data_IF_639432223893
#
_entry.id   IF_639432223893
#
_cell.length_a   1.000
_cell.length_b   1.000
_cell.length_c   1.000
_cell.angle_alpha   90.00
_cell.angle_beta   90.00
_cell.angle_gamma   90.00
#
_symmetry.space_group_name_H-M   'P 1'
#
loop_
_entity.id
_entity.type
_entity.pdbx_description
1 polymer ?
#
# COMPACT_ATOMS: atom_id res chain seq x y z
N UNK A 1 81.98 56.50 6.33
CA UNK A 1 81.11 56.83 7.68
C UNK A 1 80.26 55.63 7.53
N UNK A 2 80.09 54.42 8.37
CA UNK A 2 79.05 53.48 8.21
C UNK A 2 78.42 53.86 9.64
N UNK A 3 77.93 54.89 10.44
CA UNK A 3 77.07 55.13 11.40
C UNK A 3 75.80 55.33 10.76
N UNK A 4 75.88 56.41 9.57
CA UNK A 4 74.69 57.06 8.72
C UNK A 4 73.79 55.76 8.65
N UNK A 5 74.48 55.04 7.79
CA UNK A 5 73.62 53.42 6.79
C UNK A 5 72.92 52.76 7.93
N UNK A 6 73.28 52.42 9.18
CA UNK A 6 73.19 51.50 10.67
C UNK A 6 71.71 52.55 10.96
N UNK A 7 72.17 53.80 11.46
CA UNK A 7 70.98 54.63 11.83
C UNK A 7 69.56 54.75 10.42
N UNK A 8 69.88 54.66 9.26
CA UNK A 8 68.89 54.35 7.83
C UNK A 8 68.29 53.15 8.16
N UNK A 9 69.15 52.17 8.24
CA UNK A 9 68.28 50.79 9.39
C UNK A 9 67.23 50.57 10.25
N UNK A 10 67.64 51.61 11.38
CA UNK A 10 66.85 51.37 12.29
C UNK A 10 66.10 51.98 12.07
N UNK A 11 65.45 53.03 11.46
CA UNK A 11 64.51 54.01 11.07
C UNK A 11 63.39 53.03 10.19
N UNK A 12 64.12 52.36 8.92
CA UNK A 12 63.60 51.60 8.19
C UNK A 12 62.84 49.99 8.99
N UNK A 13 63.24 49.59 10.12
CA UNK A 13 62.69 48.33 10.69
C UNK A 13 61.88 49.09 11.58
N UNK A 14 62.25 50.55 12.20
CA UNK A 14 60.92 51.02 13.32
C UNK A 14 59.70 51.64 12.47
N UNK A 15 59.48 51.50 11.19
CA UNK A 15 58.49 51.54 10.35
C UNK A 15 58.19 50.62 9.58
N UNK A 16 58.84 49.82 9.64
CA UNK A 16 57.96 48.29 9.01
C UNK A 16 57.10 47.95 10.33
N UNK A 17 58.00 48.04 11.57
CA UNK A 17 57.30 47.29 13.05
C UNK A 17 56.39 48.12 13.05
N UNK A 18 55.67 49.29 12.79
CA UNK A 18 54.54 50.31 13.09
C UNK A 18 53.92 50.04 11.95
N UNK A 19 54.35 49.58 11.05
CA UNK A 19 53.17 48.69 9.88
C UNK A 19 53.19 47.81 10.22
N UNK A 20 53.70 46.55 10.76
CA UNK A 20 52.97 45.48 11.49
C UNK A 20 52.43 45.76 12.64
N UNK A 21 52.12 46.29 13.63
CA UNK A 21 51.67 46.56 14.50
C UNK A 21 50.07 47.46 13.93
N UNK A 22 50.23 48.25 12.92
CA UNK A 22 48.72 48.49 12.35
C UNK A 22 48.23 47.60 11.29
N UNK A 23 48.62 46.51 11.03
CA UNK A 23 48.06 45.58 10.46
C UNK A 23 47.75 44.09 11.34
N UNK A 24 48.14 44.31 12.63
CA UNK A 24 48.11 43.07 13.54
C UNK A 24 46.55 43.69 14.44
N UNK A 25 46.46 44.81 14.47
CA UNK A 25 45.78 45.67 15.13
C UNK A 25 44.19 45.44 14.57
N UNK A 26 44.20 45.68 13.03
CA UNK A 26 43.03 45.49 11.74
C UNK A 26 42.99 43.97 11.92
N UNK A 27 43.80 42.80 11.53
CA UNK A 27 43.69 41.61 11.69
C UNK A 27 42.58 41.01 13.13
N UNK A 28 43.36 41.78 14.69
CA UNK A 28 42.23 41.64 15.32
C UNK A 28 41.39 41.22 15.45
N UNK A 29 40.86 43.39 14.89
CA UNK A 29 38.98 43.67 14.55
C UNK A 29 38.44 42.76 13.49
N UNK A 30 39.48 42.02 12.72
CA UNK A 30 38.21 41.37 11.63
C UNK A 30 38.28 39.75 12.07
N UNK A 31 39.21 39.43 13.29
CA UNK A 31 39.02 38.04 14.13
C UNK A 31 38.07 38.01 14.62
N UNK A 32 37.16 39.80 15.78
CA UNK A 32 36.66 39.78 16.16
C UNK A 32 35.30 39.25 15.86
N UNK A 33 34.84 40.40 14.23
CA UNK A 33 33.61 40.09 14.13
C UNK A 33 33.66 38.60 13.16
N UNK A 34 34.38 37.78 12.56
CA UNK A 34 34.50 36.72 12.43
C UNK A 34 33.92 35.59 13.03
N UNK A 35 34.04 36.50 14.92
CA UNK A 35 33.98 35.26 15.86
C UNK A 35 32.26 35.80 16.29
N UNK A 36 32.08 36.84 15.99
CA UNK A 36 30.69 36.92 15.83
C UNK A 36 29.83 36.70 14.97
N UNK A 37 30.00 36.59 14.18
CA UNK A 37 29.48 35.90 12.68
C UNK A 37 29.05 34.15 12.81
N UNK A 38 30.55 33.76 13.18
CA UNK A 38 30.38 32.89 13.64
C UNK A 38 29.65 32.08 14.63
N UNK A 39 29.51 32.94 15.75
CA UNK A 39 28.69 32.34 17.21
C UNK A 39 27.18 32.65 16.57
N UNK A 40 26.82 33.56 16.10
CA UNK A 40 25.51 33.39 15.05
C UNK A 40 25.28 32.65 14.32
N UNK A 41 26.04 32.09 13.49
CA UNK A 41 26.01 30.92 12.46
C UNK A 41 25.66 29.41 13.52
N UNK A 42 26.49 29.30 14.54
CA UNK A 42 26.17 28.48 15.29
C UNK A 42 25.10 28.49 16.24
N UNK A 43 24.65 29.42 16.26
CA UNK A 43 22.89 29.21 17.20
C UNK A 43 22.15 28.99 15.82
N UNK A 44 21.87 29.73 14.54
CA UNK A 44 20.96 29.55 13.51
C UNK A 44 21.23 27.85 13.26
N UNK A 45 22.40 27.45 13.17
CA UNK A 45 22.80 25.93 12.92
C UNK A 45 21.41 25.50 13.75
N UNK A 46 22.05 25.47 14.91
CA UNK A 46 21.05 24.68 16.19
C UNK A 46 20.01 24.58 15.89
N UNK A 47 19.09 25.92 15.96
CA UNK A 47 17.86 25.90 16.04
C UNK A 47 17.72 25.31 14.54
N UNK A 48 18.18 25.37 13.71
CA UNK A 48 17.72 24.64 12.41
C UNK A 48 18.03 22.97 12.81
N UNK A 49 18.57 22.59 13.09
CA UNK A 49 18.69 20.92 13.60
C UNK A 49 17.51 20.62 14.56
N UNK A 50 17.12 21.41 15.89
CA UNK A 50 16.12 21.19 16.17
C UNK A 50 15.42 21.12 15.49
N UNK A 51 14.79 22.33 14.36
CA UNK A 51 13.74 22.11 13.64
C UNK A 51 13.24 20.75 12.76
N UNK A 52 14.96 20.41 12.21
CA UNK A 52 14.61 19.51 11.30
C UNK A 52 14.34 17.93 11.79
N UNK A 53 14.87 18.09 13.37
CA UNK A 53 14.64 16.80 13.98
C UNK A 53 12.77 16.98 14.43
N UNK A 54 12.54 17.67 14.66
CA UNK A 54 10.95 17.99 14.97
C UNK A 54 10.12 18.15 13.92
N UNK A 55 10.53 18.40 12.74
CA UNK A 55 10.05 18.03 11.17
C UNK A 55 10.05 16.57 10.90
N UNK A 56 10.82 15.89 11.16
CA UNK A 56 11.24 14.53 11.40
C UNK A 56 10.56 13.54 11.73
N UNK A 57 10.42 13.90 12.90
CA UNK A 57 9.21 13.52 13.80
C UNK A 57 7.77 13.24 13.41
N UNK A 58 7.11 14.24 12.94
CA UNK A 58 6.62 14.82 12.60
C UNK A 58 5.43 14.04 11.10
N UNK A 59 6.86 13.84 10.26
CA UNK A 59 7.23 13.18 9.38
C UNK A 59 6.58 11.57 9.54
N UNK A 60 7.67 11.40 10.51
CA UNK A 60 7.61 9.43 10.71
C UNK A 60 6.00 9.14 11.59
N UNK A 61 5.49 10.52 12.96
CA UNK A 61 3.99 10.12 12.74
C UNK A 61 3.01 10.32 11.89
N UNK A 62 2.77 11.24 11.09
CA UNK A 62 2.14 11.34 9.92
C UNK A 62 1.56 10.19 8.82
N UNK A 63 3.06 9.54 8.41
CA UNK A 63 3.54 8.43 7.67
C UNK A 63 2.70 7.07 8.57
N UNK A 64 2.67 6.81 9.87
CA UNK A 64 2.32 5.76 10.43
C UNK A 64 0.78 5.95 10.30
N UNK A 65 0.57 7.44 10.51
CA UNK A 65 -1.48 7.93 10.70
C UNK A 65 -1.65 7.64 9.20
N UNK A 66 -0.87 7.99 8.25
CA UNK A 66 -1.66 7.40 7.08
C UNK A 66 -1.73 6.22 6.94
N UNK A 67 -0.39 5.30 7.39
CA UNK A 67 -0.69 3.86 7.47
C UNK A 67 -2.40 3.28 7.75
N UNK A 68 -2.73 3.71 8.67
CA UNK A 68 -3.56 3.13 9.87
C UNK A 68 -4.79 3.38 8.92
N UNK A 69 -4.89 5.16 8.49
CA UNK A 69 -6.22 5.27 7.77
C UNK A 69 -6.62 4.76 6.20
N UNK A 70 -5.26 4.48 6.05
CA UNK A 70 -5.44 3.38 4.51
C UNK A 70 -6.35 2.31 4.87
N UNK A 71 -5.34 1.46 5.78
CA UNK A 71 -6.11 0.13 6.36
C UNK A 71 -7.47 0.07 6.62
N UNK A 72 -7.61 1.24 7.73
CA UNK A 72 -9.26 1.35 7.84
C UNK A 72 -10.24 1.58 7.12
N UNK A 73 -9.82 2.60 5.69
CA UNK A 73 -10.67 2.64 4.76
C UNK A 73 -10.62 1.66 3.72
N UNK A 74 -9.37 0.66 4.00
CA UNK A 74 -9.78 -0.77 3.18
C UNK A 74 -10.74 -1.61 3.62
N UNK A 75 -10.29 -1.76 5.27
CA UNK A 75 -11.46 -2.59 6.03
C UNK A 75 -12.84 -1.82 5.90
N UNK A 76 -13.34 -0.83 6.01
CA UNK A 76 -14.77 -0.31 5.59
C UNK A 76 -15.29 -0.60 4.21
N UNK A 77 -14.56 -0.38 2.81
CA UNK A 77 -15.07 -0.53 1.80
C UNK A 77 -15.20 -2.03 1.69
N UNK A 78 -13.98 -2.95 2.11
CA UNK A 78 -14.58 -4.53 2.26
C UNK A 78 -16.33 -4.69 3.00
N UNK A 79 -16.22 -4.27 4.17
CA UNK A 79 -17.04 -4.61 4.90
C UNK A 79 -18.42 -3.84 4.03
N UNK A 80 -18.09 -2.85 3.75
CA UNK A 80 -19.55 -1.99 2.84
C UNK A 80 -19.92 -3.26 1.89
N UNK A 81 -18.84 -3.26 0.82
CA UNK A 81 -19.03 -4.92 -0.26
C UNK A 81 -19.27 -6.05 0.35
N UNK A 82 -19.36 -6.92 1.65
CA UNK A 82 -19.16 -8.18 1.92
C UNK A 82 -20.40 -8.90 1.33
N UNK A 83 -21.53 -8.16 1.57
CA UNK A 83 -22.95 -8.82 0.81
C UNK A 83 -22.92 -8.38 -0.83
N UNK A 84 -22.16 -8.36 -1.55
CA UNK A 84 -21.81 -8.06 -2.78
C UNK A 84 -21.11 -9.29 -3.97
N UNK A 85 -22.11 -9.43 -4.81
CA UNK A 85 -21.89 -10.52 -5.67
C UNK A 85 -22.00 -9.75 -6.80
N UNK A 86 -20.25 -10.00 -7.87
CA UNK A 86 -20.66 -9.97 -9.31
C UNK A 86 -20.31 -10.78 -10.21
N UNK A 87 -21.42 -11.08 -10.78
CA UNK A 87 -21.88 -12.38 -12.12
C UNK A 87 -21.13 -11.82 -13.49
N UNK A 88 -20.50 -12.52 -13.90
CA UNK A 88 -20.09 -12.46 -15.12
C UNK A 88 -20.74 -13.78 -16.16
N UNK A 89 -20.68 -12.87 -17.77
CA UNK A 89 -21.15 -14.01 -18.62
C UNK A 89 -22.76 -14.32 -18.47
N UNK A 90 -23.65 -13.70 -17.79
CA UNK A 90 -25.57 -13.89 -17.54
C UNK A 90 -25.94 -12.83 -18.54
N UNK A 91 -26.46 -13.62 -19.61
CA UNK A 91 -27.40 -12.93 -20.91
C UNK A 91 -28.16 -11.55 -20.19
N UNK A 92 -28.59 -10.65 -20.83
CA UNK A 92 -28.90 -9.81 -20.20
C UNK A 92 -30.57 -9.81 -20.25
N UNK A 93 -31.21 -9.44 -18.89
CA UNK A 93 -32.79 -9.17 -19.22
C UNK A 93 -33.64 -10.51 -18.37
N UNK A 94 -32.88 -11.69 -18.22
CA UNK A 94 -32.93 -12.65 -17.73
C UNK A 94 -32.69 -12.83 -16.33
N UNK A 95 -32.08 -12.02 -15.41
CA UNK A 95 -31.00 -13.03 -14.26
C UNK A 95 -31.58 -13.08 -13.37
N UNK A 96 -32.61 -12.31 -12.95
CA UNK A 96 -33.03 -12.56 -11.29
C UNK A 96 -34.23 -13.69 -11.57
N UNK A 97 -34.47 -13.99 -12.21
CA UNK A 97 -35.10 -15.22 -12.64
C UNK A 97 -34.82 -16.45 -13.03
N UNK A 98 -33.43 -16.46 -13.38
CA UNK A 98 -32.78 -17.90 -14.17
C UNK A 98 -31.42 -17.96 -13.08
N UNK A 99 -31.04 -17.06 -12.34
CA UNK A 99 -30.22 -16.81 -10.78
C UNK A 99 -30.55 -18.88 -10.09
N UNK A 100 -31.78 -18.47 -9.49
CA UNK A 100 -31.86 -19.08 -8.50
C UNK A 100 -32.34 -20.89 -9.37
N UNK A 101 -32.53 -20.84 -10.44
CA UNK A 101 -32.21 -21.89 -11.14
C UNK A 101 -31.19 -22.39 -11.42
N UNK A 102 -30.15 -21.33 -11.89
CA UNK A 102 -28.81 -21.45 -12.23
C UNK A 102 -27.63 -22.39 -10.61
N UNK A 103 -28.06 -21.71 -9.69
CA UNK A 103 -27.54 -22.37 -8.88
C UNK A 103 -28.70 -23.62 -8.18
N UNK A 104 -29.39 -24.04 -8.58
CA UNK A 104 -29.96 -25.27 -8.06
C UNK A 104 -30.74 -25.05 -6.94
N UNK A 105 -31.15 -23.63 -6.48
CA UNK A 105 -31.89 -23.49 -4.78
C UNK A 105 -32.69 -23.92 -4.65
N UNK A 106 -33.34 -24.07 -3.51
CA UNK A 106 -34.70 -24.46 -2.82
C UNK A 106 -35.81 -23.39 -3.17
N UNK A 107 -36.90 -24.33 -4.05
CA UNK A 107 -38.04 -23.74 -4.94
C UNK A 107 -38.68 -22.68 -3.39
N UNK A 108 -38.65 -21.42 -3.49
CA UNK A 108 -39.35 -20.63 -2.48
C UNK A 108 -38.26 -20.38 -2.02
N UNK A 109 -36.80 -19.83 -2.23
CA UNK A 109 -36.33 -19.41 -1.27
C UNK A 109 -36.01 -17.88 -1.48
N UNK A 110 -36.75 -17.10 -0.58
CA UNK A 110 -36.22 -15.86 -0.35
C UNK A 110 -34.53 -15.00 -0.75
N UNK A 111 -33.94 -14.60 -1.49
CA UNK A 111 -32.88 -14.40 -1.97
C UNK A 111 -33.18 -12.79 -1.41
N UNK A 112 -33.83 -12.13 -0.73
CA UNK A 112 -33.65 -10.89 0.08
C UNK A 112 -32.62 -9.52 -0.39
N UNK A 113 -33.20 -9.69 -2.01
CA UNK A 113 -32.43 -8.52 -2.96
C UNK A 113 -32.40 -7.52 -2.31
N UNK A 114 -31.29 -6.47 -2.10
CA UNK A 114 -31.38 -5.00 -1.38
C UNK A 114 -31.28 -3.84 -2.75
N UNK A 115 -30.11 -4.08 -3.65
CA UNK A 115 -30.36 -3.88 -4.92
C UNK A 115 -29.72 -5.20 -6.17
N UNK A 116 -29.91 -5.06 -7.20
CA UNK A 116 -29.72 -5.81 -8.50
C UNK A 116 -29.45 -5.06 -9.65
N UNK A 117 -28.34 -4.88 -10.40
CA UNK A 117 -28.55 -3.91 -11.04
C UNK A 117 -26.64 -4.54 -12.14
N UNK A 118 -26.93 -3.66 -13.81
CA UNK A 118 -26.18 -4.15 -14.39
C UNK A 118 -24.89 -2.79 -14.28
N UNK A 119 -23.75 -3.36 -14.79
CA UNK A 119 -22.55 -2.11 -14.48
C UNK A 119 -22.91 -1.09 -15.62
N UNK A 120 -23.02 -0.23 -15.33
CA UNK A 120 -23.35 1.45 -16.36
C UNK A 120 -22.20 1.31 -17.08
N UNK A 121 -20.93 0.72 -17.62
CA UNK A 121 -19.92 0.76 -18.14
C UNK A 121 -20.68 0.43 -19.93
N UNK A 122 -20.06 1.51 -20.54
CA UNK A 122 -20.65 1.34 -22.28
C UNK A 122 -20.62 0.13 -23.03
N UNK A 123 -21.53 -0.17 -23.63
CA UNK A 123 -21.29 -1.72 -24.15
C UNK A 123 -20.19 -1.79 -25.46
N UNK A 124 -18.96 -2.30 -25.27
CA UNK A 124 -18.05 -2.77 -26.63
C UNK A 124 -18.34 -4.14 -26.42
N UNK A 125 -19.29 -4.20 -27.74
CA UNK A 125 -19.35 -5.14 -29.55
C UNK A 125 -19.57 -6.17 -28.80
N UNK A 126 -19.27 -7.07 -27.89
CA UNK A 126 -19.28 -8.05 -27.56
C UNK A 126 -19.54 -8.78 -26.50
N UNK A 127 -18.88 -8.11 -25.60
CA UNK A 127 -19.11 -8.92 -23.63
C UNK A 127 -20.30 -8.62 -23.03
N UNK A 128 -20.83 -9.23 -22.43
CA UNK A 128 -21.74 -9.38 -21.44
C UNK A 128 -21.52 -8.42 -20.41
N UNK A 129 -22.40 -7.16 -19.64
CA UNK A 129 -21.97 -6.56 -18.89
C UNK A 129 -22.03 -7.45 -17.78
N UNK A 130 -21.30 -7.12 -16.39
CA UNK A 130 -21.34 -7.76 -14.98
C UNK A 130 -22.70 -7.63 -14.32
N UNK A 131 -23.25 -8.56 -14.18
CA UNK A 131 -24.34 -8.27 -13.34
C UNK A 131 -24.39 -7.93 -11.79
N UNK A 132 -24.55 -7.02 -10.94
CA UNK A 132 -23.82 -6.73 -9.80
C UNK A 132 -25.56 -6.85 -8.80
N UNK A 133 -25.07 -7.45 -7.32
CA UNK A 133 -26.29 -8.16 -7.00
C UNK A 133 -25.90 -7.46 -5.41
N UNK A 134 -26.44 -6.81 -4.85
CA UNK A 134 -26.72 -6.62 -2.79
C UNK A 134 -27.17 -8.03 -2.66
N UNK A 135 -27.22 -8.47 -1.53
CA UNK A 135 -28.18 -9.39 -0.79
C UNK A 135 -28.51 -8.32 0.71
N UNK A 136 -29.32 -8.93 1.10
CA UNK A 136 -29.83 -7.98 2.58
C UNK A 136 -28.70 -8.53 3.41
N UNK A 137 -28.47 -9.76 3.16
CA UNK A 137 -28.17 -10.99 4.38
C UNK A 137 -27.04 -11.47 4.16
N UNK A 138 -26.17 -11.96 4.66
CA UNK A 138 -24.64 -12.08 4.62
C UNK A 138 -24.46 -13.81 4.34
N UNK A 139 -25.40 -14.69 5.18
CA UNK A 139 -25.74 -16.03 4.90
C UNK A 139 -26.38 -16.67 3.55
N UNK A 140 -26.83 -15.87 2.54
CA UNK A 140 -27.40 -15.89 1.57
C UNK A 140 -26.72 -15.64 1.09
N UNK A 141 -25.80 -15.13 0.61
CA UNK A 141 -24.61 -14.31 -0.36
C UNK A 141 -23.43 -16.11 0.04
N UNK A 142 -23.12 -16.58 1.00
CA UNK A 142 -22.71 -17.10 0.90
C UNK A 142 -22.83 -18.44 0.97
N UNK A 143 -24.41 -18.80 1.00
CA UNK A 143 -24.99 -20.22 0.30
C UNK A 143 -25.03 -19.73 -1.44
N UNK A 144 -24.67 -18.88 -1.92
CA UNK A 144 -25.38 -18.46 -3.39
C UNK A 144 -23.49 -18.75 -3.76
N UNK A 145 -22.75 -18.69 -3.11
CA UNK A 145 -21.45 -18.52 -3.81
C UNK A 145 -20.67 -20.12 -3.42
N UNK A 146 -20.96 -21.18 -2.27
CA UNK A 146 -21.54 -22.30 -1.76
C UNK A 146 -22.01 -23.47 -3.01
N UNK A 147 -22.90 -23.24 -3.43
CA UNK A 147 -24.06 -24.14 -4.73
C UNK A 147 -23.13 -23.04 -5.61
N UNK A 148 -22.74 -21.99 -6.28
CA UNK A 148 -21.91 -21.78 -7.51
C UNK A 148 -20.54 -23.11 -7.18
N UNK A 149 -19.51 -22.90 -6.18
CA UNK A 149 -18.41 -23.92 -6.19
C UNK A 149 -18.68 -25.43 -6.22
N UNK A 150 -20.30 -26.04 -5.66
CA UNK A 150 -20.26 -27.33 -5.50
C UNK A 150 -20.78 -27.85 -6.78
N UNK A 151 -21.32 -26.95 -7.47
CA UNK A 151 -21.72 -27.01 -9.30
C UNK A 151 -20.56 -27.13 -10.00
N UNK A 152 -19.41 -26.36 -10.23
CA UNK A 152 -18.47 -25.84 -10.31
C UNK A 152 -18.87 -24.95 -11.82
N UNK A 153 -19.01 -25.92 -12.85
CA UNK A 153 -19.10 -24.97 -13.79
C UNK A 153 -20.73 -24.50 -14.10
N UNK A 154 -20.64 -23.54 -13.92
CA UNK A 154 -22.65 -22.88 -14.34
C UNK A 154 -22.35 -22.45 -15.69
N UNK A 155 -23.09 -23.36 -16.37
CA UNK A 155 -23.81 -22.17 -18.14
C UNK A 155 -25.48 -22.23 -18.20
N UNK A 156 -25.64 -21.31 -18.80
CA UNK A 156 -27.21 -21.03 -19.00
C UNK A 156 -27.35 -20.26 -20.52
N UNK A 157 -28.07 -21.19 -21.21
CA UNK A 157 -28.16 -20.31 -22.80
C UNK A 157 -26.91 -20.65 -23.43
N UNK A 158 -25.87 -21.82 -23.28
CA UNK A 158 -24.94 -21.29 -23.70
C UNK A 158 -23.85 -20.62 -23.16
N UNK A 159 -23.71 -19.79 -22.15
CA UNK A 159 -23.12 -18.33 -21.75
C UNK A 159 -22.73 -19.63 -20.61
N UNK A 160 -21.26 -19.56 -20.39
CA UNK A 160 -20.22 -19.74 -19.12
C UNK A 160 -20.58 -18.41 -17.54
N UNK A 161 -21.19 -18.99 -17.02
CA UNK A 161 -21.55 -18.10 -15.91
C UNK A 161 -20.85 -18.37 -14.81
N UNK A 162 -19.59 -16.95 -14.56
CA UNK A 162 -18.69 -16.59 -13.15
C UNK A 162 -19.53 -15.83 -11.90
N UNK A 163 -19.02 -16.54 -11.01
CA UNK A 163 -19.40 -15.63 -9.57
C UNK A 163 -18.40 -15.36 -8.72
N UNK A 164 -17.93 -13.76 -8.68
CA UNK A 164 -17.46 -13.76 -7.99
C UNK A 164 -17.83 -12.61 -6.29
N UNK A 165 -16.90 -12.71 -5.22
CA UNK A 165 -17.05 -11.79 -4.36
C UNK A 165 -16.61 -10.29 -5.07
N UNK A 166 -17.15 -9.09 -4.52
CA UNK A 166 -17.17 -7.49 -4.83
C UNK A 166 -15.79 -7.53 -4.05
N UNK A 167 -14.93 -7.21 -3.96
CA UNK A 167 -13.76 -7.39 -3.37
C UNK A 167 -12.83 -5.46 -3.43
N UNK A 168 -12.47 -4.96 -2.50
CA UNK A 168 -11.55 -3.67 -2.23
C UNK A 168 -10.45 -4.08 -3.67
N UNK A 169 -10.01 -2.77 -4.17
CA UNK A 169 -8.95 -2.84 -5.40
C UNK A 169 -7.68 -3.48 -4.60
N UNK A 170 -7.40 -2.97 -3.18
CA UNK A 170 -6.31 -3.51 -2.45
C UNK A 170 -6.02 -4.80 -1.98
N UNK A 171 -7.29 -5.45 -1.39
CA UNK A 171 -7.39 -6.80 -1.49
C UNK A 171 -7.16 -7.47 -2.30
N UNK A 172 -7.87 -7.37 -3.87
CA UNK A 172 -7.75 -7.80 -4.72
C UNK A 172 -6.50 -8.17 -5.12
N UNK A 173 -5.04 -7.55 -5.32
CA UNK A 173 -3.95 -7.59 -5.75
C UNK A 173 -3.20 -8.31 -4.40
N UNK A 174 -3.59 -8.02 -3.10
CA UNK A 174 -2.69 -8.83 -2.07
C UNK A 174 -3.53 -10.76 -2.62
N UNK A 175 -4.55 -10.49 -2.78
CA UNK A 175 -5.14 -12.17 -2.83
C UNK A 175 -4.32 -12.80 -3.93
N UNK A 176 -4.27 -11.36 -5.51
CA UNK A 176 -3.32 -11.48 -6.37
C UNK A 176 -1.97 -11.78 -6.59
N UNK A 177 -1.33 -11.62 -5.64
CA UNK A 177 0.28 -11.90 -4.58
C UNK A 177 0.11 -13.61 -4.58
N UNK A 178 -0.62 -14.14 -3.92
CA UNK A 178 -0.75 -15.80 -3.88
C UNK A 178 -0.80 -16.43 -5.16
N UNK A 179 -1.00 -15.75 -6.37
CA UNK A 179 -1.20 -16.59 -7.83
C UNK A 179 -0.24 -18.06 -8.13
N UNK A 180 1.24 -17.21 -8.13
CA UNK A 180 2.28 -18.07 -7.88
C UNK A 180 2.55 -19.47 -7.00
N UNK A 181 1.82 -19.06 -5.68
CA UNK A 181 1.72 -19.96 -4.36
C UNK A 181 0.70 -21.15 -4.80
N UNK A 182 -0.03 -20.43 -5.39
CA UNK A 182 -1.63 -21.63 -5.88
C UNK A 182 -1.45 -22.56 -6.87
N UNK A 183 -0.69 -21.56 -8.29
CA UNK A 183 -0.01 -22.82 -9.17
C UNK A 183 0.44 -23.81 -8.40
N UNK A 184 2.12 -23.32 -7.86
CA UNK A 184 2.41 -24.98 -7.25
C UNK A 184 1.99 -25.34 -6.26
N UNK A 185 0.87 -25.54 -5.51
CA UNK A 185 -0.01 -26.06 -4.69
C UNK A 185 -0.64 -26.88 -5.63
N UNK A 186 -1.41 -26.38 -6.75
CA UNK A 186 -2.12 -27.14 -7.11
C UNK A 186 -1.21 -28.28 -8.33
N UNK A 187 0.00 -27.98 -8.59
CA UNK A 187 0.67 -29.06 -9.79
C UNK A 187 1.59 -30.33 -8.13
N UNK A 188 1.12 -30.07 -7.48
CA UNK A 188 1.72 -30.75 -5.98
C UNK A 188 0.69 -31.40 -6.10
N UNK A 189 -1.27 -31.20 -6.06
CA UNK A 189 -2.17 -31.59 -5.49
C UNK A 189 -2.43 -31.39 -3.97
N UNK A 190 -1.96 -30.33 -3.36
CA UNK A 190 -2.30 -30.15 -1.90
C UNK A 190 -3.22 -29.11 -1.86
N UNK A 191 -3.78 -29.82 -0.91
CA UNK A 191 -5.19 -28.64 -0.76
C UNK A 191 -4.96 -27.46 -0.24
N UNK A 192 -5.71 -26.42 -0.37
CA UNK A 192 -5.63 -24.59 0.23
C UNK A 192 -6.69 -24.16 0.01
N UNK A 193 -6.93 -22.82 0.42
CA UNK A 193 -7.72 -22.33 0.72
C UNK A 193 -7.70 -20.86 0.79
N UNK A 194 -7.85 -19.90 0.11
CA UNK A 194 -8.12 -18.16 0.18
C UNK A 194 -9.02 -17.81 1.14
N UNK A 195 -8.54 -17.80 2.63
CA UNK A 195 -10.03 -17.12 3.35
C UNK A 195 -9.73 -15.64 3.40
N UNK A 196 -10.92 -14.91 3.23
CA UNK A 196 -10.95 -13.44 3.88
C UNK A 196 -10.43 -13.22 4.79
N UNK A 197 -9.17 -12.14 4.62
CA UNK A 197 -8.88 -10.60 3.79
C UNK A 197 -8.08 -11.31 2.72
N UNK A 198 -6.98 -12.14 3.10
CA UNK A 198 -5.90 -13.14 2.24
C UNK A 198 -5.28 -13.61 2.65
N UNK A 199 -5.69 -14.28 3.71
CA UNK A 199 -5.09 -15.75 4.28
C UNK A 199 -5.01 -17.06 3.51
N UNK A 200 -3.67 -17.16 2.84
CA UNK A 200 -3.91 -18.72 2.35
C UNK A 200 -3.70 -20.15 3.83
N UNK A 201 -4.63 -21.15 3.72
CA UNK A 201 -4.18 -22.30 4.04
C UNK A 201 -4.21 -23.26 3.61
N UNK A 202 -3.22 -23.97 3.67
CA UNK A 202 -2.15 -24.93 3.35
C UNK A 202 -2.72 -26.49 3.91
N UNK A 203 -3.38 -27.42 3.30
CA UNK A 203 -3.21 -28.31 4.46
C UNK A 203 -2.33 -29.96 3.90
N UNK A 204 -0.81 -30.00 4.42
CA UNK A 204 -0.23 -30.87 4.12
C UNK A 204 -0.03 -31.98 4.86
N UNK A 205 -0.03 -33.44 4.90
CA UNK A 205 0.11 -34.32 5.85
C UNK A 205 -0.33 -34.33 6.87
N UNK A 206 -1.78 -34.18 6.90
CA UNK A 206 -2.89 -33.42 7.90
C UNK A 206 -2.35 -32.57 9.15
N UNK A 207 -1.52 -31.22 9.00
CA UNK A 207 -1.22 -30.13 9.36
C UNK A 207 -1.31 -29.25 8.54
N UNK A 208 -2.35 -28.44 9.26
CA UNK A 208 -2.88 -27.21 8.40
C UNK A 208 -2.09 -25.76 8.83
N UNK A 209 -1.86 -25.40 8.24
CA UNK A 209 -0.75 -24.13 8.05
C UNK A 209 -1.04 -22.54 7.53
N UNK A 210 -1.37 -21.51 7.92
CA UNK A 210 -1.93 -20.16 7.88
C UNK A 210 -0.81 -19.31 7.63
N UNK A 211 -1.10 -18.57 5.95
CA UNK A 211 0.24 -17.73 5.85
C UNK A 211 -0.57 -15.98 5.61
N UNK A 212 0.04 -15.17 5.91
CA UNK A 212 -0.61 -13.84 5.72
C UNK A 212 -0.09 -13.05 4.85
N UNK A 213 1.55 -13.71 4.14
CA UNK A 213 1.89 -12.95 3.33
C UNK A 213 2.53 -13.85 2.10
N UNK A 214 1.71 -13.56 0.85
CA UNK A 214 2.74 -14.21 -0.29
C UNK A 214 4.38 -14.73 -0.18
N UNK A 215 4.68 -14.19 -0.15
CA UNK A 215 6.39 -14.42 0.78
C UNK A 215 6.84 -15.78 1.38
N UNK A 216 5.90 -15.96 2.84
CA UNK A 216 6.01 -16.59 3.66
C UNK A 216 5.37 -18.07 3.12
N UNK A 217 4.44 -18.12 2.25
CA UNK A 217 4.08 -19.35 1.72
C UNK A 217 4.56 -19.78 0.13
N UNK A 218 5.47 -18.99 -0.19
CA UNK A 218 6.76 -19.15 -1.09
C UNK A 218 7.57 -19.88 -0.39
N UNK A 219 7.64 -19.25 0.64
CA UNK A 219 9.23 -20.05 1.50
C UNK A 219 8.63 -21.27 1.67
N UNK A 220 7.07 -21.59 2.28
CA UNK A 220 6.95 -22.90 2.72
C UNK A 220 6.70 -23.78 1.47
N UNK A 221 6.28 -23.17 0.39
CA UNK A 221 5.54 -24.31 -0.91
C UNK A 221 7.42 -24.99 -1.31
N UNK A 222 8.80 -23.77 -1.72
CA UNK A 222 9.60 -24.41 -1.68
C UNK A 222 10.55 -25.19 -0.46
N UNK A 223 10.16 -25.78 0.41
CA UNK A 223 10.01 -26.74 1.39
C UNK A 223 8.86 -27.81 1.31
N UNK A 224 8.02 -28.18 0.60
CA UNK A 224 6.98 -28.89 0.30
C UNK A 224 7.42 -29.95 -0.86
#
# INVERSE_FOLDING_TARGET
>A
EPSRDITADIKTILTSLQQTSVAISDIKLCNKDILGRLTSMETHLTESDERLSAAEARIMMLTSTVADLRDKIDDQENRARRNIIRILGFPEGVEQEALPMLLKLPTGMDLSLERAHRSLAPRPGQRLRPFIIKLLRFPVKELLLRSARDLGTLEWEGHKILLFLDLSRALQNRRQQFLSVKRILRDKMIKYGLFYLATLWVTYKGTTSSFATAEEAEKFVKTL
#
